data_IF_096637339783
#
_entry.id   IF_096637339783
#
_cell.length_a   1.000
_cell.length_b   1.000
_cell.length_c   1.000
_cell.angle_alpha   90.00
_cell.angle_beta   90.00
_cell.angle_gamma   90.00
#
_symmetry.space_group_name_H-M   'P 1'
#
loop_
_entity.id
_entity.type
_entity.pdbx_description
1 polymer ?
#
# COMPACT_ATOMS: atom_id res chain seq x y z
N UNK A 1 -9.03 -18.69 -9.09
CA UNK A 1 -7.83 -18.54 -8.30
C UNK A 1 -6.71 -18.31 -9.01
N UNK A 2 -6.25 -17.02 -9.19
CA UNK A 2 -5.07 -16.66 -9.73
C UNK A 2 -3.78 -17.62 -9.39
N UNK A 3 -2.88 -18.07 -10.22
CA UNK A 3 -2.01 -18.84 -10.12
C UNK A 3 -1.02 -18.14 -9.19
N UNK A 4 -1.17 -17.28 -8.84
CA UNK A 4 0.50 -16.24 -8.04
C UNK A 4 0.98 -16.73 -7.32
N UNK A 5 2.12 -16.59 -6.93
CA UNK A 5 3.04 -16.89 -5.74
C UNK A 5 3.00 -15.22 -4.75
N UNK A 6 3.06 -15.28 -4.03
CA UNK A 6 2.73 -14.89 -2.77
C UNK A 6 3.74 -14.36 -1.44
N UNK A 7 4.48 -13.83 -1.39
CA UNK A 7 5.60 -13.33 -0.45
C UNK A 7 5.67 -12.08 0.36
N UNK A 8 4.48 -12.72 1.59
CA UNK A 8 4.76 -11.57 2.99
C UNK A 8 5.56 -11.53 3.53
N UNK A 9 6.23 -10.36 4.28
CA UNK A 9 7.40 -10.37 5.53
C UNK A 9 6.76 -9.42 6.29
N UNK A 10 7.48 -9.96 7.33
CA UNK A 10 6.97 -8.72 9.07
C UNK A 10 8.13 -7.88 9.02
N UNK A 11 7.37 -6.58 9.13
CA UNK A 11 9.05 -5.67 9.98
C UNK A 11 9.63 -6.13 10.93
N UNK A 12 10.66 -5.31 11.37
CA UNK A 12 11.46 -5.61 12.39
C UNK A 12 10.55 -5.30 13.34
N UNK A 13 10.59 -6.26 14.53
CA UNK A 13 9.65 -6.31 16.32
C UNK A 13 8.41 -6.40 16.08
N UNK A 14 7.63 -6.53 14.17
CA UNK A 14 6.38 -7.20 14.33
C UNK A 14 6.53 -8.87 14.35
N UNK A 15 5.05 -9.31 14.17
CA UNK A 15 4.78 -10.51 14.34
C UNK A 15 6.06 -11.48 15.04
N UNK A 16 6.78 -12.36 13.99
CA UNK A 16 7.80 -13.36 14.31
C UNK A 16 9.17 -12.99 14.33
N UNK A 17 9.75 -11.62 13.75
CA UNK A 17 10.62 -11.17 13.42
C UNK A 17 11.42 -10.53 14.01
N UNK A 18 12.22 -10.73 15.13
CA UNK A 18 13.21 -10.23 15.45
C UNK A 18 14.07 -9.09 15.22
N UNK A 19 14.66 -8.46 15.88
CA UNK A 19 15.61 -7.48 15.46
C UNK A 19 15.77 -6.20 16.55
N UNK A 20 15.75 -4.86 15.74
CA UNK A 20 16.50 -3.36 16.89
C UNK A 20 14.89 -2.76 16.89
N UNK A 21 14.01 -3.09 16.37
CA UNK A 21 12.40 -2.85 16.62
C UNK A 21 12.36 -1.55 15.55
N UNK A 22 10.53 -1.61 15.54
CA UNK A 22 10.55 -0.57 14.23
C UNK A 22 10.59 0.73 14.34
N UNK A 23 10.88 1.17 15.55
CA UNK A 23 10.97 2.35 15.97
C UNK A 23 12.39 2.65 15.80
N UNK A 24 13.47 2.38 15.33
CA UNK A 24 15.03 1.99 14.90
C UNK A 24 15.06 2.33 13.57
N UNK A 25 13.86 1.41 12.73
CA UNK A 25 14.05 0.56 11.33
C UNK A 25 13.79 2.59 10.89
N UNK A 26 14.88 2.75 9.68
CA UNK A 26 14.68 3.40 8.36
C UNK A 26 13.56 3.01 7.90
N UNK A 27 12.78 3.78 6.71
CA UNK A 27 12.02 3.59 5.67
C UNK A 27 13.33 2.89 4.65
N UNK A 28 14.66 3.27 4.36
CA UNK A 28 15.09 2.64 3.58
C UNK A 28 15.64 0.90 3.96
N UNK A 29 15.46 1.08 5.08
CA UNK A 29 15.61 -0.58 5.62
C UNK A 29 14.66 -1.23 5.50
N UNK A 30 13.61 -1.08 5.56
CA UNK A 30 12.50 -1.78 5.43
C UNK A 30 12.69 -1.91 3.56
N UNK A 31 12.72 -1.27 2.91
CA UNK A 31 12.92 -1.79 1.26
C UNK A 31 14.00 -2.71 0.78
N UNK A 32 15.33 -2.47 1.82
CA UNK A 32 16.17 -3.55 2.21
C UNK A 32 16.05 -4.70 2.16
N UNK A 33 14.82 -5.05 3.18
CA UNK A 33 14.28 -6.16 3.92
C UNK A 33 13.32 -6.75 2.87
N UNK A 34 12.41 -5.92 2.12
CA UNK A 34 11.47 -6.54 1.15
C UNK A 34 12.31 -6.64 0.25
N UNK A 35 13.66 -6.50 -0.31
CA UNK A 35 14.49 -6.83 -1.29
C UNK A 35 15.13 -8.16 -1.15
N UNK A 36 16.00 -8.32 0.41
CA UNK A 36 16.56 -9.51 0.59
C UNK A 36 15.65 -10.58 0.92
N UNK A 37 14.47 -10.55 1.31
CA UNK A 37 13.49 -11.82 0.95
C UNK A 37 12.98 -11.72 -0.20
N UNK A 38 13.10 -10.77 -1.02
CA UNK A 38 12.42 -11.32 -2.48
C UNK A 38 13.41 -12.23 -3.04
N UNK A 39 14.84 -12.05 -2.98
CA UNK A 39 15.91 -12.34 -3.65
C UNK A 39 16.11 -14.03 -2.81
N UNK A 40 15.73 -13.89 -1.79
CA UNK A 40 16.28 -15.27 -1.40
C UNK A 40 14.91 -16.24 -1.50
N UNK A 41 14.00 -15.83 -2.11
CA UNK A 41 12.62 -16.73 -2.71
C UNK A 41 12.36 -16.65 -4.17
N UNK A 42 12.67 -16.04 -4.93
CA UNK A 42 12.47 -16.24 -6.28
C UNK A 42 14.20 -15.86 -6.95
N UNK A 43 14.34 -16.78 -7.44
CA UNK A 43 15.78 -16.95 -8.16
C UNK A 43 15.68 -16.56 -9.30
N UNK A 44 14.64 -16.41 -10.52
CA UNK A 44 14.77 -15.93 -11.55
C UNK A 44 14.54 -14.52 -11.45
N UNK A 45 14.64 -13.26 -12.74
CA UNK A 45 14.66 -12.32 -13.03
C UNK A 45 13.24 -11.73 -12.90
N UNK A 46 11.90 -12.30 -12.64
CA UNK A 46 10.88 -12.39 -13.20
C UNK A 46 10.02 -11.27 -12.91
N UNK A 47 9.54 -10.62 -13.62
CA UNK A 47 8.57 -9.39 -12.84
C UNK A 47 7.67 -9.69 -11.56
N UNK A 48 7.95 -8.40 -10.96
CA UNK A 48 6.73 -8.47 -9.70
C UNK A 48 5.81 -7.68 -9.83
N UNK A 49 4.87 -7.87 -8.94
CA UNK A 49 3.60 -6.56 -8.43
C UNK A 49 4.10 -6.76 -7.23
N UNK A 50 3.68 -5.45 -6.55
CA UNK A 50 3.93 -4.90 -5.34
C UNK A 50 2.71 -4.56 -5.09
N UNK A 51 2.42 -5.54 -3.47
CA UNK A 51 0.82 -5.16 -2.82
C UNK A 51 1.24 -4.48 -1.48
N UNK A 52 0.51 -3.27 -1.38
CA UNK A 52 0.57 -2.98 0.14
C UNK A 52 -0.33 -1.89 0.72
N UNK A 53 -0.67 -2.30 1.90
CA UNK A 53 -1.62 -1.78 2.75
C UNK A 53 -1.08 -1.30 3.80
N UNK A 54 -1.88 0.21 4.00
CA UNK A 54 -1.56 1.39 5.19
C UNK A 54 0.16 1.84 4.44
N UNK A 55 1.09 1.70 6.27
CA UNK A 55 2.46 1.98 5.66
C UNK A 55 2.81 0.87 4.54
N UNK A 56 2.95 -0.35 4.52
CA UNK A 56 3.20 -1.30 3.37
C UNK A 56 3.20 -0.28 1.68
N UNK A 57 1.71 -0.26 2.02
CA UNK A 57 1.02 0.70 1.05
C UNK A 57 2.02 1.84 0.49
N UNK A 58 2.66 2.83 1.86
CA UNK A 58 3.76 4.10 1.70
C UNK A 58 4.91 2.97 1.30
N UNK A 59 5.32 2.17 1.83
CA UNK A 59 6.78 1.34 1.44
C UNK A 59 6.80 0.93 -0.29
N UNK A 60 5.86 0.45 -0.85
CA UNK A 60 5.75 0.24 -2.43
C UNK A 60 5.56 0.95 -3.09
N UNK A 61 5.08 2.59 -2.77
CA UNK A 61 5.02 3.79 -3.81
C UNK A 61 6.42 4.17 -3.33
N UNK A 62 6.97 4.07 -2.23
CA UNK A 62 8.29 4.84 -2.23
C UNK A 62 9.48 3.73 -2.94
N UNK A 63 9.02 2.44 -2.86
CA UNK A 63 9.72 1.71 -3.52
C UNK A 63 9.60 1.65 -5.48
N UNK A 64 8.71 2.40 -5.87
CA UNK A 64 8.51 2.17 -7.18
C UNK A 64 8.83 3.25 -7.76
N UNK A 65 8.77 4.94 -6.60
CA UNK A 65 9.12 6.09 -7.46
C UNK A 65 10.17 6.11 -7.23
N UNK A 66 11.89 5.57 -6.32
CA UNK A 66 13.16 5.57 -6.15
C UNK A 66 13.55 4.79 -7.00
N UNK A 67 12.83 3.60 -7.69
CA UNK A 67 13.44 2.68 -8.72
C UNK A 67 13.97 4.20 -9.87
N UNK A 68 13.36 5.04 -10.21
CA UNK A 68 13.66 5.94 -11.33
C UNK A 68 14.09 7.01 -10.51
N UNK A 69 14.85 7.02 -8.83
CA UNK A 69 15.67 8.22 -8.61
C UNK A 69 16.20 7.41 -8.32
N UNK A 70 18.14 7.26 -8.50
CA UNK A 70 19.22 6.43 -8.15
C UNK A 70 19.81 7.48 -7.10
N UNK A 71 19.57 8.47 -6.46
CA UNK A 71 19.90 9.22 -5.12
C UNK A 71 19.44 9.01 -4.33
N UNK A 72 18.47 8.19 -4.08
CA UNK A 72 17.49 7.96 -3.07
C UNK A 72 18.01 7.35 -1.74
N UNK A 73 19.11 6.43 -2.04
CA UNK A 73 19.28 5.69 -1.01
C UNK A 73 18.48 4.60 -0.83
N UNK A 74 17.85 4.22 -1.31
CA UNK A 74 16.46 3.00 -1.44
C UNK A 74 17.20 2.12 -1.96
N UNK A 75 17.51 0.75 -1.84
CA UNK A 75 17.67 -0.12 -2.58
C UNK A 75 16.67 -0.39 -3.86
N UNK A 76 17.61 -0.19 -4.43
CA UNK A 76 16.47 -0.33 -5.97
C UNK A 76 16.49 -2.08 -6.07
N UNK A 77 15.41 -2.43 -6.98
CA UNK A 77 15.19 -4.08 -7.08
C UNK A 77 16.01 -3.79 -8.44
N UNK A 78 17.02 -3.51 -8.80
CA UNK A 78 18.03 -3.33 -9.93
C UNK A 78 17.50 -4.03 -11.45
N UNK A 79 17.31 -5.30 -11.30
CA UNK A 79 17.06 -6.34 -11.71
C UNK A 79 16.12 -6.79 -12.42
N UNK A 80 14.90 -6.63 -11.27
CA UNK A 80 13.74 -7.38 -11.46
C UNK A 80 12.49 -5.92 -12.03
N UNK A 81 12.03 -6.07 -12.80
CA UNK A 81 10.62 -5.40 -13.52
C UNK A 81 9.30 -5.03 -12.18
N UNK A 82 9.07 -3.86 -11.77
CA UNK A 82 7.86 -3.92 -11.06
C UNK A 82 7.17 -3.67 -12.35
N UNK A 83 5.84 -4.75 -12.50
CA UNK A 83 4.88 -4.58 -13.62
C UNK A 83 3.56 -4.47 -13.02
N UNK A 84 3.26 -3.47 -11.63
CA UNK A 84 2.17 -3.48 -11.21
C UNK A 84 2.35 -2.99 -9.60
N UNK A 85 1.38 -2.12 -9.27
CA UNK A 85 1.59 -1.36 -8.17
C UNK A 85 -0.14 -1.67 -7.52
N UNK A 86 -0.34 -2.35 -6.25
CA UNK A 86 -1.73 -2.39 -5.49
C UNK A 86 -1.93 -1.74 -4.66
N UNK A 87 -2.42 -0.74 -4.27
CA UNK A 87 -2.31 -0.03 -2.95
C UNK A 87 -3.90 -0.27 -2.47
N UNK A 88 -3.90 -0.60 -0.95
CA UNK A 88 -5.10 -0.80 0.04
C UNK A 88 -4.45 0.01 1.46
N UNK A 89 -5.90 1.47 1.59
CA UNK A 89 -5.45 2.37 2.35
C UNK A 89 -3.93 3.01 2.31
N UNK A 90 -3.64 3.33 1.44
CA UNK A 90 -1.83 3.40 1.31
C UNK A 90 -1.65 4.78 2.19
N UNK A 91 -0.41 4.64 3.05
CA UNK A 91 0.12 5.61 3.72
C UNK A 91 0.94 7.04 3.52
N UNK A 92 0.39 7.17 1.69
CA UNK A 92 1.11 8.48 1.72
C UNK A 92 0.18 9.71 1.95
N UNK A 93 -1.03 9.91 2.74
CA UNK A 93 -1.13 11.46 3.32
C UNK A 93 -2.11 10.30 5.00
N UNK A 94 -1.08 10.33 5.30
CA UNK A 94 -1.42 9.95 7.11
C UNK A 94 -1.68 11.12 7.92
N UNK A 95 -2.98 10.75 8.80
CA UNK A 95 -2.56 11.90 9.65
C UNK A 95 -1.38 12.18 10.87
N UNK A 96 -1.18 12.63 11.20
CA UNK A 96 -0.54 13.32 12.25
C UNK A 96 -0.85 12.73 13.72
N UNK A 97 -1.69 13.05 14.14
CA UNK A 97 -3.24 12.16 14.94
C UNK A 97 -3.65 11.08 14.51
N UNK A 98 -3.24 9.75 14.34
CA UNK A 98 -4.10 8.90 14.03
C UNK A 98 -5.37 7.83 14.91
N UNK A 99 -6.20 6.95 14.53
CA UNK A 99 -7.56 6.43 15.28
C UNK A 99 -7.90 7.62 16.41
N UNK A 100 -8.22 7.02 17.42
CA UNK A 100 -9.18 7.90 18.44
C UNK A 100 -7.77 8.85 19.83
N UNK A 101 -7.66 9.83 18.66
CA UNK A 101 -7.15 10.91 19.33
C UNK A 101 -5.40 10.22 20.20
N UNK A 102 -4.76 9.94 18.98
CA UNK A 102 -4.10 8.91 18.52
C UNK A 102 -3.29 7.79 18.94
N UNK A 103 -4.36 7.20 19.23
CA UNK A 103 -4.44 5.88 20.06
C UNK A 103 -4.92 4.85 18.56
N UNK A 104 -4.18 3.57 18.42
CA UNK A 104 -4.75 3.42 17.44
C UNK A 104 -5.79 1.75 18.13
N UNK A 105 -7.07 1.53 17.60
CA UNK A 105 -8.01 0.38 18.15
C UNK A 105 -8.52 -0.12 17.15
N UNK A 106 -8.80 -1.64 17.20
CA UNK A 106 -9.10 -2.67 16.51
C UNK A 106 -10.83 -1.73 15.53
N UNK A 107 -11.19 -1.02 16.66
CA UNK A 107 -12.47 0.02 15.84
C UNK A 107 -12.33 0.84 15.02
N UNK A 108 -10.97 1.44 15.11
CA UNK A 108 -10.54 2.62 14.50
C UNK A 108 -10.00 2.47 13.16
N UNK A 109 -9.82 0.86 13.08
CA UNK A 109 -9.42 0.34 11.86
C UNK A 109 -9.96 -0.39 11.60
N UNK A 110 -11.44 -1.02 11.73
CA UNK A 110 -12.50 -2.01 11.03
C UNK A 110 -13.83 -1.88 11.72
N UNK A 111 -14.68 -2.13 11.05
CA UNK A 111 -15.73 -2.30 11.52
C UNK A 111 -16.25 -3.51 12.11
N UNK A 112 -15.58 -4.86 11.61
CA UNK A 112 -15.82 -5.88 11.90
C UNK A 112 -15.27 -6.02 12.83
N UNK A 113 -15.94 -6.93 14.35
CA UNK A 113 -15.63 -7.62 15.41
C UNK A 113 -14.53 -8.61 15.63
N UNK A 114 -14.37 -9.01 13.98
CA UNK A 114 -13.25 -10.32 14.28
C UNK A 114 -12.11 -9.83 13.54
N UNK A 115 -11.44 -8.35 14.55
CA UNK A 115 -10.05 -7.94 14.27
C UNK A 115 -9.57 -8.48 15.17
N UNK A 116 -8.51 -9.83 14.87
CA UNK A 116 -7.86 -10.48 15.49
C UNK A 116 -6.46 -10.52 15.33
N UNK A 117 -5.89 -9.12 14.83
CA UNK A 117 -4.31 -8.82 14.84
C UNK A 117 -3.86 -8.08 15.45
N UNK A 118 -3.08 -8.18 16.10
CA UNK A 118 -1.77 -7.74 17.42
C UNK A 118 -1.36 -5.98 16.58
N UNK A 119 -2.30 -4.71 17.03
CA UNK A 119 -1.99 -3.29 16.45
C UNK A 119 -0.77 -3.00 17.41
N UNK A 120 0.41 -3.16 16.38
CA UNK A 120 1.80 -2.15 16.84
C UNK A 120 2.21 -1.72 16.02
N UNK A 121 2.57 -0.20 16.14
CA UNK A 121 2.50 0.90 17.34
C UNK A 121 1.06 0.99 17.73
N UNK A 122 0.49 1.01 19.09
CA UNK A 122 -0.70 1.25 19.41
C UNK A 122 -0.96 3.06 19.39
N UNK A 123 0.42 3.64 19.14
CA UNK A 123 0.39 5.57 19.15
C UNK A 123 1.57 5.89 18.47
N UNK A 124 1.00 6.59 17.72
CA UNK A 124 2.87 7.39 16.74
C UNK A 124 3.75 8.01 18.40
N UNK A 125 3.58 8.19 19.25
CA UNK A 125 4.31 8.62 20.52
C UNK A 125 4.74 7.56 21.39
N UNK A 126 4.98 6.24 20.86
CA UNK A 126 5.94 5.20 21.63
C UNK A 126 6.37 4.80 20.02
N UNK A 127 6.57 4.72 19.03
CA UNK A 127 7.45 4.95 18.04
C UNK A 127 7.31 5.96 17.47
N UNK A 128 8.21 6.84 18.16
CA UNK A 128 8.53 8.31 17.50
C UNK A 128 9.25 8.90 15.94
N UNK A 129 10.03 8.09 16.31
CA UNK A 129 11.13 7.92 15.35
C UNK A 129 10.47 7.27 14.21
N UNK A 130 10.63 6.31 13.81
CA UNK A 130 9.24 5.30 13.27
C UNK A 130 7.97 6.47 12.57
N UNK A 131 7.16 6.98 13.34
CA UNK A 131 6.31 7.85 13.04
C UNK A 131 6.48 9.39 12.24
N UNK A 132 7.95 9.69 13.08
CA UNK A 132 8.19 11.20 11.93
C UNK A 132 8.70 10.57 10.81
N UNK A 133 9.07 9.60 10.50
CA UNK A 133 10.12 8.66 9.41
C UNK A 133 8.40 8.61 8.46
N UNK A 134 8.03 7.84 8.67
CA UNK A 134 6.26 7.72 8.05
C UNK A 134 5.55 8.83 7.68
N UNK A 135 5.70 10.16 8.52
CA UNK A 135 5.10 11.56 8.02
C UNK A 135 6.09 12.19 6.71
N UNK A 136 7.54 11.67 7.33
CA UNK A 136 8.13 12.77 6.02
C UNK A 136 8.11 11.80 4.62
N UNK A 137 8.13 10.63 4.74
CA UNK A 137 7.87 9.50 3.10
C UNK A 137 6.34 10.19 3.12
N UNK A 138 5.59 10.21 3.65
CA UNK A 138 4.34 10.11 3.04
C UNK A 138 4.58 11.66 2.06
N UNK A 139 5.25 12.86 2.65
CA UNK A 139 5.05 13.93 2.45
C UNK A 139 5.98 13.93 0.94
N UNK A 140 7.44 13.17 0.31
CA UNK A 140 7.92 12.87 -0.17
C UNK A 140 7.13 12.31 -1.10
N UNK A 141 6.20 10.90 -0.89
CA UNK A 141 5.78 10.13 -1.99
C UNK A 141 4.21 11.01 -2.42
N UNK A 142 3.98 12.39 -1.00
CA UNK A 142 2.78 13.04 -2.37
C UNK A 142 3.45 14.29 -3.53
N UNK A 143 4.86 14.60 -3.23
CA UNK A 143 5.48 15.53 -3.92
C UNK A 143 6.32 14.56 -4.97
N UNK A 144 5.81 13.42 -5.32
CA UNK A 144 6.64 12.95 -6.28
C UNK A 144 5.19 11.70 -7.04
N UNK A 145 5.26 11.85 -8.34
CA UNK A 145 4.17 11.41 -9.53
C UNK A 145 5.32 9.90 -9.40
N UNK A 146 3.90 9.05 -9.63
CA UNK A 146 3.74 7.15 -9.56
C UNK A 146 4.39 7.32 -11.20
N UNK A 147 5.42 6.31 -11.34
CA UNK A 147 6.54 5.99 -12.45
C UNK A 147 5.40 6.07 -13.83
N UNK A 148 5.61 7.07 -14.72
CA UNK A 148 5.00 7.29 -15.74
C UNK A 148 4.14 5.29 -16.65
N UNK A 149 3.40 4.60 -17.37
CA UNK A 149 3.05 3.73 -17.51
C UNK A 149 2.68 2.20 -16.72
N UNK A 150 3.22 2.54 -15.20
CA UNK A 150 3.01 1.94 -14.44
C UNK A 150 1.64 1.28 -14.37
N UNK A 151 0.89 0.12 -14.49
CA UNK A 151 -0.29 -0.22 -13.66
C UNK A 151 -0.53 -0.19 -12.46
N UNK A 152 -1.62 0.74 -12.15
CA UNK A 152 -2.07 0.97 -10.54
C UNK A 152 -3.55 0.74 -10.38
N UNK A 153 -3.49 -0.02 -9.07
CA UNK A 153 -4.60 -0.25 -8.50
C UNK A 153 -4.92 0.32 -7.15
N UNK A 154 -5.56 0.88 -7.01
CA UNK A 154 -5.92 1.44 -5.59
C UNK A 154 -7.05 1.68 -4.91
N UNK A 155 -7.45 0.60 -3.72
CA UNK A 155 -8.35 1.17 -2.73
C UNK A 155 -8.72 2.21 -1.38
N UNK A 156 -9.13 3.15 -1.75
CA UNK A 156 -9.28 4.09 -0.74
C UNK A 156 -10.81 3.69 0.62
N UNK A 157 -10.39 4.23 1.73
CA UNK A 157 -11.40 4.29 2.46
C UNK A 157 -12.08 5.55 2.03
N UNK A 158 -13.25 5.65 3.53
CA UNK A 158 -14.09 6.39 3.54
C UNK A 158 -13.34 7.65 3.82
N UNK A 159 -13.89 9.03 3.45
CA UNK A 159 -13.29 10.28 3.49
C UNK A 159 -13.33 10.70 4.93
N UNK A 160 -14.31 9.96 5.76
CA UNK A 160 -14.75 10.72 7.00
C UNK A 160 -14.20 9.14 8.06
N UNK A 161 -14.40 8.34 8.09
CA UNK A 161 -14.01 6.63 8.08
C UNK A 161 -12.71 6.83 8.55
N UNK A 162 -12.40 6.48 7.43
CA UNK A 162 -10.64 6.58 7.86
C UNK A 162 -9.63 7.14 8.87
N UNK A 163 -9.62 7.23 9.92
CA UNK A 163 -8.78 7.98 11.09
C UNK A 163 -7.41 7.85 10.85
N UNK A 164 -6.89 7.18 9.79
CA UNK A 164 -5.11 7.57 9.58
C UNK A 164 -5.19 7.85 8.50
N UNK A 165 -5.03 7.26 7.67
CA UNK A 165 -5.03 8.38 5.88
C UNK A 165 -6.35 9.23 5.46
N UNK A 166 -5.93 10.68 5.56
CA UNK A 166 -6.10 11.50 4.86
C UNK A 166 -6.41 10.73 3.47
N UNK A 167 -7.97 9.84 3.25
CA UNK A 167 -8.18 10.16 1.75
C UNK A 167 -8.91 10.61 1.06
N UNK A 168 -8.74 12.28 1.48
CA UNK A 168 -9.00 13.25 0.11
C UNK A 168 -8.06 13.53 -0.48
N UNK A 169 -7.09 13.90 0.79
CA UNK A 169 -5.55 14.08 0.00
C UNK A 169 -4.87 12.72 -0.97
N UNK A 170 -5.28 11.16 -0.44
CA UNK A 170 -4.76 10.37 -1.44
C UNK A 170 -5.10 10.43 -2.55
N UNK A 171 -6.49 11.10 -2.76
CA UNK A 171 -7.47 11.08 -4.20
C UNK A 171 -6.82 12.03 -4.77
N UNK A 172 -6.55 13.18 -4.23
CA UNK A 172 -5.95 14.93 -4.80
C UNK A 172 -4.43 14.12 -5.27
N UNK A 173 -3.98 13.43 -4.56
CA UNK A 173 -2.03 12.81 -4.97
C UNK A 173 -2.43 11.75 -6.19
N UNK A 174 -3.33 11.16 -6.43
CA UNK A 174 -3.54 10.23 -7.53
C UNK A 174 -4.16 11.05 -8.89
N UNK A 175 -5.45 12.21 -8.75
CA UNK A 175 -5.58 12.39 -9.98
C UNK A 175 -4.92 13.51 -9.99
N UNK A 176 -3.97 14.11 -9.41
CA UNK A 176 -3.02 15.43 -9.84
C UNK A 176 -1.61 14.87 -10.83
N UNK A 177 -1.38 13.87 -10.57
CA UNK A 177 -0.85 12.47 -11.72
C UNK A 177 -1.12 12.54 -13.31
N UNK A 178 -0.69 13.73 -13.63
CA UNK A 178 -1.22 13.71 -15.34
C UNK A 178 -0.62 12.97 -16.32
N UNK A 179 0.03 12.04 -15.82
CA UNK A 179 0.52 10.24 -16.36
C UNK A 179 -0.66 9.59 -16.36
N UNK A 180 -2.09 9.82 -16.79
CA UNK A 180 -3.51 10.04 -16.75
C UNK A 180 -3.27 8.71 -17.93
N UNK A 181 -2.42 7.64 -18.03
CA UNK A 181 -2.43 6.60 -18.86
C UNK A 181 -3.55 5.62 -18.16
N UNK A 182 -4.34 5.27 -19.04
CA UNK A 182 -5.41 3.85 -18.80
C UNK A 182 -5.30 2.71 -18.54
N UNK A 183 -4.15 3.04 -17.01
CA UNK A 183 -3.62 1.50 -16.35
C UNK A 183 -4.10 2.07 -14.86
N UNK A 184 -4.33 2.84 -14.42
CA UNK A 184 -4.76 3.01 -13.60
C UNK A 184 -6.08 2.81 -13.15
N UNK A 185 -6.60 2.26 -11.76
CA UNK A 185 -7.97 1.55 -11.05
C UNK A 185 -7.75 2.14 -9.85
N UNK A 186 -8.64 3.48 -9.51
CA UNK A 186 -8.78 3.74 -7.98
C UNK A 186 -10.42 3.63 -7.51
N UNK A 187 -10.59 3.02 -6.96
CA UNK A 187 -11.63 2.83 -5.96
C UNK A 187 -11.85 3.40 -4.56
N UNK A 188 -13.06 4.21 -4.31
CA UNK A 188 -13.32 4.67 -2.69
C UNK A 188 -14.57 3.62 -2.10
N UNK A 189 -14.10 3.12 -1.36
CA UNK A 189 -15.22 2.67 -0.10
C UNK A 189 -15.54 3.84 0.81
N UNK A 190 -16.91 4.01 0.31
CA UNK A 190 -17.12 5.41 1.00
C UNK A 190 -17.74 5.24 2.67
N UNK A 191 -17.84 3.93 2.72
CA UNK A 191 -18.46 3.42 4.68
C UNK A 191 -17.23 2.76 5.13
N UNK A 192 -16.05 2.73 4.36
CA UNK A 192 -14.75 1.57 4.98
C UNK A 192 -14.16 2.23 5.75
N UNK A 193 -13.43 1.66 6.74
CA UNK A 193 -12.52 1.73 7.48
C UNK A 193 -11.08 1.75 7.32
N UNK A 194 -10.16 2.10 7.99
CA UNK A 194 -8.40 1.77 7.13
C UNK A 194 -7.95 0.04 6.83
N UNK A 195 -8.70 -0.62 7.39
CA UNK A 195 -8.62 -2.07 7.32
C UNK A 195 -9.33 -2.60 6.44
N UNK A 196 -9.62 -2.06 5.19
CA UNK A 196 -10.55 -2.26 4.24
C UNK A 196 -10.93 -4.14 3.85
N UNK A 197 -9.54 -4.49 4.25
CA UNK A 197 -9.46 -6.41 3.57
C UNK A 197 -10.11 -7.18 5.18
N UNK A 198 -10.06 -5.88 6.28
CA UNK A 198 -10.97 -6.91 7.35
C UNK A 198 -12.48 -5.99 7.59
N UNK A 199 -12.75 -5.73 6.22
CA UNK A 199 -14.21 -4.96 6.26
C UNK A 199 -15.35 -6.21 5.77
N UNK A 200 -16.19 -6.02 6.66
CA UNK A 200 -17.83 -6.76 6.32
C UNK A 200 -17.71 -7.53 4.57
N UNK A 201 -18.34 -8.27 4.17
CA UNK A 201 -18.93 -8.83 3.41
C UNK A 201 -19.18 -7.52 2.28
N UNK A 202 -18.64 -8.03 0.81
CA UNK A 202 -18.95 -7.08 0.33
C UNK A 202 -17.57 -6.27 -0.06
N UNK A 203 -16.90 -5.44 0.82
CA UNK A 203 -15.66 -5.06 0.30
C UNK A 203 -14.60 -5.59 -0.26
N UNK A 204 -14.58 -6.60 1.03
CA UNK A 204 -13.40 -7.32 0.88
C UNK A 204 -13.56 -8.69 -0.38
N UNK A 205 -14.32 -8.94 -0.65
CA UNK A 205 -14.32 -9.66 -1.80
C UNK A 205 -14.62 -8.56 -3.33
N UNK A 206 -15.40 -8.06 -3.08
CA UNK A 206 -14.89 -6.99 -4.25
C UNK A 206 -13.00 -6.24 -4.50
N UNK A 207 -12.86 -5.97 -3.36
CA UNK A 207 -10.67 -5.63 -3.50
C UNK A 207 -10.21 -7.39 -3.82
N UNK A 208 -10.42 -8.39 -3.31
CA UNK A 208 -9.66 -9.69 -3.52
C UNK A 208 -10.43 -9.92 -5.33
N UNK A 209 -11.29 -9.73 -5.45
CA UNK A 209 -11.45 -9.81 -6.72
C UNK A 209 -11.09 -9.03 -7.82
N UNK A 210 -10.79 -7.45 -7.62
CA UNK A 210 -10.22 -6.39 -7.87
C UNK A 210 -9.19 -6.71 -8.28
N UNK A 211 -8.12 -7.00 -7.38
CA UNK A 211 -6.76 -7.65 -7.06
C UNK A 211 -6.60 -8.84 -8.34
N UNK A 212 -7.47 -9.78 -8.41
CA UNK A 212 -6.98 -10.54 -8.98
C UNK A 212 -7.21 -10.68 -10.68
N UNK A 213 -8.36 -9.76 -10.79
CA UNK A 213 -8.35 -9.20 -12.38
C UNK A 213 -7.16 -8.30 -12.48
N UNK A 214 -7.10 -7.51 -11.76
CA UNK A 214 -5.89 -6.67 -12.33
C UNK A 214 -4.35 -7.11 -12.51
N UNK A 215 -4.10 -8.36 -11.80
CA UNK A 215 -3.00 -9.52 -11.74
C UNK A 215 -2.98 -9.99 -13.11
N UNK A 216 -4.11 -10.53 -13.78
CA UNK A 216 -4.29 -10.89 -14.66
C UNK A 216 -3.82 -10.14 -15.97
N UNK A 217 -5.03 -8.96 -15.87
CA UNK A 217 -4.57 -7.74 -17.02
C UNK A 217 -3.15 -7.60 -16.96
N UNK A 218 -2.41 -7.29 -15.78
CA UNK A 218 -1.30 -6.35 -15.40
C UNK A 218 -0.04 -7.72 -17.06
N UNK A 219 -0.46 -9.41 -16.45
CA UNK A 219 0.50 -10.21 -17.22
C UNK A 219 0.41 -10.93 -18.81
N UNK A 220 -0.98 -9.90 -18.77
CA UNK A 220 -1.87 -10.25 -20.34
C UNK A 220 -0.74 -8.86 -20.96
N UNK A 221 -0.20 -7.70 -20.68
CA UNK A 221 0.43 -6.54 -21.00
C UNK A 221 -0.22 -5.84 -21.85
N UNK A 222 -2.02 -6.40 -21.73
CA UNK A 222 -2.38 -5.53 -22.49
C UNK A 222 -2.57 -4.21 -22.80
N UNK A 223 -1.96 -3.39 -23.99
CA UNK A 223 -1.51 -2.11 -23.63
C UNK A 223 -3.16 -1.34 -24.83
N UNK A 224 -4.13 -2.16 -25.07
CA UNK A 224 -5.28 -1.93 -25.53
C UNK A 224 -6.42 -2.84 -24.60
N UNK A 225 -6.39 -3.16 -24.10
CA UNK A 225 -8.07 -3.21 -23.10
C UNK A 225 -8.13 -2.09 -22.48
N UNK A 226 -9.34 -1.90 -22.63
CA UNK A 226 -10.20 -1.12 -21.43
C UNK A 226 -9.97 -1.99 -19.83
N UNK A 227 -9.60 -1.22 -18.95
CA UNK A 227 -9.83 -2.14 -17.51
C UNK A 227 -11.22 -2.53 -17.46
N UNK A 228 -12.02 -3.02 -17.13
CA UNK A 228 -13.40 -3.49 -16.48
C UNK A 228 -13.42 -2.85 -15.28
N UNK A 229 -14.14 -1.92 -15.19
CA UNK A 229 -14.67 -1.80 -13.33
C UNK A 229 -15.28 -3.33 -12.66
N UNK A 230 -14.34 -3.65 -11.35
CA UNK A 230 -15.42 -4.66 -10.63
C UNK A 230 -16.39 -3.76 -10.38
N UNK A 231 -17.58 -4.87 -9.97
CA UNK A 231 -18.82 -4.16 -9.32
C UNK A 231 -18.86 -4.57 -8.16
N UNK A 232 -19.12 -3.94 -7.00
CA UNK A 232 -19.73 -3.99 -5.80
C UNK A 232 -19.43 -2.64 -4.96
N UNK A 233 -19.35 -2.41 -3.36
CA UNK A 233 -19.84 -0.98 -3.03
C UNK A 233 -19.06 0.14 -2.73
N UNK A 234 -17.06 -0.27 -3.21
CA UNK A 234 -16.74 0.61 -3.63
C UNK A 234 -16.68 1.31 -5.20
N UNK A 235 -16.58 2.47 -5.27
CA UNK A 235 -17.19 3.08 -6.37
C UNK A 235 -15.72 3.96 -7.39
N UNK A 236 -15.64 3.87 -8.37
CA UNK A 236 -14.40 4.61 -9.12
C UNK A 236 -14.27 6.00 -8.92
N UNK A 237 -13.48 6.39 -8.74
CA UNK A 237 -13.46 7.95 -8.73
C UNK A 237 -11.71 8.28 -9.69
#
# INVERSE_FOLDING_TARGET
MSGDWVIGFDYPGQGKTSGSGLNSAKFSDLSEIAKVVLDSYVLSDEPVSLLGWSTGGLLAVRIAQERFNPQSGFSSFSNRKIEGLMLIAPGVAVYPLVGDFGVVTAKSLSRSDDFSGSISPKSPLLFPLFSGGLLANSLKAQNQGLPAGLPVLTFVAGDKSDKYANTVQIKRWLSSDDNSSSRRLSYQCASGYHALHHEPEGISQQLTSAISLFLEKVRQQSSSGQWTPVEGPCRRF
#
